data_IF_208931967241
#
_entry.id   IF_208931967241
#
_cell.length_a   1.000
_cell.length_b   1.000
_cell.length_c   1.000
_cell.angle_alpha   90.00
_cell.angle_beta   90.00
_cell.angle_gamma   90.00
#
_symmetry.space_group_name_H-M   'P 1'
#
loop_
_entity.id
_entity.type
_entity.pdbx_description
1 polymer ?
#
# COMPACT_ATOMS: atom_id res chain seq x y z
N UNK A 1 -4.11 -9.77 7.13
CA UNK A 1 -4.24 -8.61 7.59
C UNK A 1 -4.86 -8.65 9.31
N UNK A 2 -3.95 -8.58 10.13
CA UNK A 2 -4.74 -9.21 11.67
C UNK A 2 -5.15 -8.00 12.76
N UNK A 3 -6.10 -7.61 12.73
CA UNK A 3 -6.43 -7.03 13.81
C UNK A 3 -5.63 -5.17 13.33
N UNK A 4 -5.11 -4.60 12.40
CA UNK A 4 -4.60 -3.53 12.08
C UNK A 4 -5.63 -2.35 12.10
N UNK A 5 -5.35 -1.30 12.99
CA UNK A 5 -6.61 -0.52 12.53
C UNK A 5 -6.06 0.66 11.73
N UNK A 6 -7.06 1.88 11.51
CA UNK A 6 -6.68 2.57 10.56
C UNK A 6 -6.08 3.37 10.58
N UNK A 7 -6.03 4.38 11.83
CA UNK A 7 -5.73 5.29 12.51
C UNK A 7 -4.52 4.93 13.19
N UNK A 8 -4.04 3.50 13.57
CA UNK A 8 -2.15 3.16 13.29
C UNK A 8 -1.67 2.93 12.33
N UNK A 9 -2.41 2.31 11.51
CA UNK A 9 -1.99 2.41 10.09
C UNK A 9 -1.40 3.98 9.58
N UNK A 10 -2.59 4.40 9.22
CA UNK A 10 -2.19 6.19 9.40
C UNK A 10 -0.94 6.64 10.01
N UNK A 11 -0.55 6.84 11.65
CA UNK A 11 0.23 7.10 12.11
C UNK A 11 1.79 6.22 11.49
N UNK A 12 1.46 5.31 11.01
CA UNK A 12 2.90 4.49 10.16
C UNK A 12 2.84 5.17 8.84
N UNK A 13 1.88 5.16 7.97
CA UNK A 13 2.17 6.03 6.60
C UNK A 13 2.48 7.67 6.99
N UNK A 14 1.76 8.24 7.67
CA UNK A 14 2.60 9.71 8.44
C UNK A 14 4.19 10.02 8.41
N UNK A 15 4.61 8.70 9.12
CA UNK A 15 6.11 8.72 10.03
C UNK A 15 6.93 8.15 8.20
N UNK A 16 6.13 7.53 7.24
CA UNK A 16 6.93 7.47 5.96
C UNK A 16 6.85 8.89 5.57
N UNK A 17 6.40 10.10 5.82
CA UNK A 17 6.20 11.14 4.90
C UNK A 17 4.80 11.70 4.35
N UNK A 18 3.65 10.35 4.26
CA UNK A 18 3.15 10.53 3.46
C UNK A 18 1.93 11.89 4.38
N UNK A 19 0.96 12.89 4.13
CA UNK A 19 0.34 13.83 4.58
C UNK A 19 -1.10 12.75 4.68
N UNK A 20 -1.83 12.51 5.84
CA UNK A 20 -2.87 12.07 6.14
C UNK A 20 -3.92 12.65 6.12
N UNK A 21 -4.89 13.53 5.58
CA UNK A 21 -6.10 14.38 5.58
C UNK A 21 -7.01 13.59 6.92
N UNK A 22 -8.08 14.11 7.14
CA UNK A 22 -8.84 13.35 8.13
C UNK A 22 -9.57 11.93 7.24
N UNK A 23 -10.21 11.51 7.62
CA UNK A 23 -10.85 10.48 6.97
C UNK A 23 -12.23 11.34 6.45
N UNK A 24 -12.52 11.27 5.22
CA UNK A 24 -14.29 11.73 4.17
C UNK A 24 -15.19 11.03 4.92
N UNK A 25 -15.84 11.96 5.94
CA UNK A 25 -16.94 11.38 6.98
C UNK A 25 -17.77 10.84 6.16
N UNK A 26 -18.37 11.11 5.05
CA UNK A 26 -19.81 10.57 4.24
C UNK A 26 -19.74 9.53 3.00
N UNK A 27 -18.24 8.74 2.94
CA UNK A 27 -18.18 7.83 2.32
C UNK A 27 -18.14 6.55 3.28
N UNK A 28 -19.03 5.45 3.37
CA UNK A 28 -18.73 4.37 3.91
C UNK A 28 -18.12 3.20 2.85
N UNK A 29 -16.91 2.48 2.91
CA UNK A 29 -16.44 2.47 4.29
C UNK A 29 -15.29 3.73 4.83
N UNK A 30 -15.10 3.86 5.91
CA UNK A 30 -14.37 5.05 6.24
C UNK A 30 -13.02 4.52 5.83
N UNK A 31 -12.32 6.26 4.63
CA UNK A 31 -11.27 5.80 3.61
C UNK A 31 -10.47 6.69 4.16
N UNK A 32 -9.10 6.34 4.79
CA UNK A 32 -8.20 7.47 4.84
C UNK A 32 -7.33 7.19 3.09
N UNK A 33 -7.00 8.42 2.69
CA UNK A 33 -6.23 8.94 1.60
C UNK A 33 -4.92 9.60 2.04
N UNK A 34 -3.91 9.01 1.84
CA UNK A 34 -2.49 9.63 2.58
C UNK A 34 -1.75 9.75 1.07
N UNK A 35 -1.52 10.98 0.61
CA UNK A 35 -0.47 11.39 -0.54
C UNK A 35 0.75 12.40 -0.07
N UNK A 36 1.74 11.60 -0.59
CA UNK A 36 2.81 12.47 -0.90
C UNK A 36 3.49 12.91 -2.14
N UNK A 37 3.57 14.21 -2.26
CA UNK A 37 4.18 14.52 -3.73
C UNK A 37 5.33 15.34 -3.57
N UNK A 38 6.62 14.75 -4.95
CA UNK A 38 8.33 15.46 -4.80
C UNK A 38 7.94 15.14 -6.07
N UNK A 39 8.33 16.64 -6.09
CA UNK A 39 8.68 16.99 -7.89
C UNK A 39 9.44 16.41 -8.57
N UNK A 40 10.63 15.37 -7.95
CA UNK A 40 11.97 15.32 -8.51
C UNK A 40 11.23 13.49 -8.78
N UNK A 41 10.79 13.02 -7.98
CA UNK A 41 10.09 11.21 -7.72
C UNK A 41 8.80 11.07 -8.14
N UNK A 42 7.69 12.14 -8.49
CA UNK A 42 6.78 11.59 -8.71
C UNK A 42 5.51 12.05 -7.27
N UNK A 43 4.87 11.30 -7.28
CA UNK A 43 3.69 10.60 -6.55
C UNK A 43 3.68 9.60 -6.06
N UNK A 44 2.89 9.53 -4.63
CA UNK A 44 2.29 8.02 -3.78
C UNK A 44 1.37 8.56 -3.05
N UNK A 45 0.35 7.90 -3.45
CA UNK A 45 -1.22 7.64 -3.23
C UNK A 45 -1.50 6.52 -2.00
N UNK A 46 -1.98 6.47 -0.83
CA UNK A 46 -2.52 5.29 -0.11
C UNK A 46 -3.25 5.48 0.35
N UNK A 47 -4.52 4.57 -0.35
CA UNK A 47 -6.28 4.61 0.23
C UNK A 47 -6.31 3.72 1.15
N UNK A 48 -6.89 3.57 1.92
CA UNK A 48 -6.74 2.64 2.94
C UNK A 48 -8.62 2.47 3.14
N UNK A 49 -8.93 1.08 3.29
CA UNK A 49 -10.14 1.00 3.18
C UNK A 49 -10.70 0.13 4.26
N UNK A 50 -11.57 0.15 5.17
CA UNK A 50 -11.92 -0.35 6.57
C UNK A 50 -11.43 0.03 7.76
N UNK A 51 -12.19 0.48 8.61
CA UNK A 51 -11.65 0.98 10.25
C UNK A 51 -10.77 0.36 11.00
N UNK A 52 -11.76 -0.54 11.40
CA UNK A 52 -11.01 -1.83 12.66
C UNK A 52 -11.75 -3.06 12.30
N UNK A 53 -11.30 -4.52 11.15
CA UNK A 53 -9.74 -4.31 11.37
C UNK A 53 -10.23 -3.09 9.40
N UNK A 54 -8.65 -3.02 9.32
CA UNK A 54 -8.38 -2.40 8.15
C UNK A 54 -9.21 -3.54 6.75
N UNK A 55 -9.32 -3.55 5.76
CA UNK A 55 -9.86 -4.79 5.06
C UNK A 55 -9.02 -4.66 3.82
N UNK A 56 -8.66 -3.49 3.36
CA UNK A 56 -7.74 -3.28 1.67
C UNK A 56 -6.84 -1.95 2.06
N UNK A 57 -5.58 -2.05 1.42
CA UNK A 57 -4.70 -0.83 1.36
C UNK A 57 -4.46 -1.10 -0.31
N UNK A 58 -4.43 0.36 -0.77
CA UNK A 58 -4.03 0.35 -2.35
C UNK A 58 -3.25 1.20 -2.12
N UNK A 59 -1.68 1.24 -2.73
CA UNK A 59 -0.52 2.10 -3.04
C UNK A 59 -0.75 2.18 -5.01
N UNK A 60 -0.54 3.67 -4.82
CA UNK A 60 -0.23 3.69 -6.16
C UNK A 60 0.57 4.64 -6.36
N UNK A 61 1.65 4.21 -7.13
CA UNK A 61 2.96 5.44 -7.16
C UNK A 61 2.93 5.43 -8.55
N UNK A 62 2.87 6.72 -9.08
CA UNK A 62 3.50 7.69 -10.47
C UNK A 62 4.86 7.94 -10.43
N UNK A 63 5.55 7.82 -10.90
CA UNK A 63 6.97 8.27 -11.18
C UNK A 63 7.05 8.69 -12.86
N UNK A 64 8.19 10.35 -12.77
CA UNK A 64 8.27 10.33 -14.25
C UNK A 64 9.11 10.02 -15.05
N UNK A 65 10.07 9.37 -14.26
CA UNK A 65 11.12 8.54 -15.11
C UNK A 65 11.18 7.52 -13.89
N UNK A 66 10.52 5.90 -14.62
CA UNK A 66 10.79 4.85 -14.98
C UNK A 66 11.92 3.91 -13.80
N UNK A 67 11.42 3.78 -12.80
CA UNK A 67 12.74 3.18 -12.18
C UNK A 67 12.08 2.38 -10.77
N UNK A 68 12.26 0.71 -11.36
CA UNK A 68 11.47 -0.19 -10.50
C UNK A 68 12.38 -0.55 -8.95
N UNK A 69 13.28 -0.31 -9.35
CA UNK A 69 14.26 -0.71 -8.20
C UNK A 69 13.73 0.31 -6.83
N UNK A 70 13.55 1.73 -7.48
CA UNK A 70 12.58 3.21 -6.35
C UNK A 70 11.70 2.76 -5.77
N UNK A 71 10.60 2.17 -7.44
CA UNK A 71 9.18 1.54 -6.85
C UNK A 71 9.33 0.36 -5.64
N UNK A 72 9.80 -0.72 -5.99
CA UNK A 72 9.92 -1.84 -5.07
C UNK A 72 9.91 -1.43 -4.12
N UNK A 73 11.55 -0.64 -3.71
CA UNK A 73 11.16 0.07 -2.44
C UNK A 73 10.21 0.56 -1.83
N UNK A 74 9.84 1.86 -2.15
CA UNK A 74 8.65 2.57 -1.71
C UNK A 74 7.73 2.11 -1.60
N UNK A 75 6.86 0.62 -2.28
CA UNK A 75 5.79 -0.19 -2.28
C UNK A 75 6.19 -1.22 -1.34
N UNK A 76 7.26 -1.40 -1.09
CA UNK A 76 7.63 -2.75 -0.14
C UNK A 76 7.38 -1.54 1.70
N UNK A 77 7.79 -0.39 1.34
CA UNK A 77 7.91 0.47 3.03
C UNK A 77 6.16 0.51 3.05
N UNK A 78 5.40 0.78 2.34
CA UNK A 78 3.90 0.78 1.91
C UNK A 78 3.24 -0.80 3.13
N UNK A 79 3.74 -1.51 2.32
CA UNK A 79 3.61 -3.11 2.96
C UNK A 79 3.64 -3.91 4.13
N UNK A 80 4.95 -2.72 4.60
CA UNK A 80 5.75 -2.74 5.93
C UNK A 80 4.64 -2.14 6.59
N UNK A 81 3.96 -1.47 6.65
CA UNK A 81 3.01 -0.55 7.27
C UNK A 81 1.64 -1.74 7.52
N UNK A 82 1.38 -2.19 6.92
CA UNK A 82 0.39 -3.31 7.01
C UNK A 82 1.09 -4.89 7.52
N UNK A 83 1.99 -5.26 7.46
CA UNK A 83 2.48 -6.38 7.38
C UNK A 83 3.46 -6.35 8.65
N UNK A 84 3.76 -7.53 9.16
CA UNK A 84 4.86 -7.35 10.84
C UNK A 84 5.78 -8.69 10.37
N UNK A 85 6.85 -8.35 10.82
CA UNK A 85 8.06 -9.82 11.05
C UNK A 85 8.19 -9.88 9.89
N UNK A 86 8.18 -11.56 9.96
CA UNK A 86 8.74 -12.39 8.54
C UNK A 86 7.88 -12.21 7.44
N UNK A 87 6.35 -11.75 7.85
CA UNK A 87 5.67 -11.50 6.58
C UNK A 87 5.81 -9.88 5.86
N UNK A 88 6.42 -9.24 6.72
CA UNK A 88 6.62 -8.20 5.96
C UNK A 88 8.00 -8.51 4.82
N UNK A 89 9.25 -9.00 5.72
CA UNK A 89 10.50 -9.66 5.02
C UNK A 89 9.83 -10.49 3.57
N UNK A 90 9.06 -11.32 3.67
CA UNK A 90 8.84 -11.86 2.70
C UNK A 90 8.15 -11.17 1.21
N UNK A 91 7.25 -10.06 1.70
CA UNK A 91 6.56 -9.20 1.23
C UNK A 91 7.83 -8.52 0.59
N UNK A 92 8.68 -7.72 0.89
CA UNK A 92 9.90 -7.12 0.19
C UNK A 92 10.40 -8.18 -0.71
N UNK A 93 10.70 -9.08 -0.66
CA UNK A 93 11.27 -10.49 -1.62
C UNK A 93 10.36 -10.14 -2.76
N UNK A 94 9.13 -10.45 -2.48
CA UNK A 94 7.95 -10.32 -3.41
C UNK A 94 7.91 -9.58 -4.32
N UNK A 95 7.38 -8.70 -3.64
CA UNK A 95 7.60 -6.77 -4.49
C UNK A 95 8.79 -6.72 -5.64
N UNK A 96 10.27 -7.12 -4.79
CA UNK A 96 11.09 -6.80 -5.96
C UNK A 96 11.40 -7.94 -6.67
N UNK A 97 10.79 -9.42 -6.52
CA UNK A 97 11.30 -9.91 -7.44
C UNK A 97 10.05 -9.58 -8.45
N UNK A 98 9.21 -9.04 -8.38
CA UNK A 98 7.68 -9.23 -9.46
C UNK A 98 7.68 -7.36 -9.89
N UNK A 99 7.98 -6.47 -9.45
CA UNK A 99 7.71 -5.21 -9.67
C UNK A 99 7.89 -5.11 -10.93
N UNK A 100 8.77 -5.72 -11.94
CA UNK A 100 8.08 -5.47 -13.96
C UNK A 100 7.22 -6.30 -14.01
N UNK A 101 6.98 -7.52 -13.91
CA UNK A 101 5.85 -8.16 -14.34
C UNK A 101 4.40 -8.35 -13.80
N UNK A 102 4.65 -7.50 -12.69
CA UNK A 102 3.37 -7.61 -11.35
C UNK A 102 2.99 -9.02 -11.23
N UNK A 103 1.58 -9.16 -10.65
CA UNK A 103 1.35 -10.76 -9.99
C UNK A 103 0.56 -10.67 -9.20
N UNK A 104 -0.34 -11.50 -8.36
CA UNK A 104 -0.37 -11.86 -7.08
C UNK A 104 0.22 -12.85 -5.78
N UNK A 105 -0.45 -12.72 -5.11
CA UNK A 105 0.30 -13.33 -3.98
C UNK A 105 -0.49 -13.52 -2.62
N UNK A 106 -0.38 -14.82 -1.91
CA UNK A 106 -1.04 -14.30 -0.29
C UNK A 106 0.16 -14.72 0.63
N UNK A 107 0.35 -13.62 1.19
CA UNK A 107 1.32 -13.93 2.23
C UNK A 107 0.36 -13.54 3.85
N UNK A 108 0.80 -14.94 5.00
CA UNK A 108 0.03 -14.89 5.84
C UNK A 108 -1.18 -14.85 5.41
N UNK A 109 -2.09 -13.77 6.11
CA UNK A 109 -3.17 -13.13 6.36
C UNK A 109 -3.28 -12.34 5.01
N UNK A 110 -2.84 -12.01 4.34
CA UNK A 110 -3.22 -10.99 3.46
C UNK A 110 -2.85 -11.68 1.45
N UNK A 111 -3.94 -11.06 1.11
CA UNK A 111 -3.86 -11.17 -0.29
C UNK A 111 -2.84 -10.37 -1.12
N UNK A 112 -1.61 -9.97 -2.00
CA UNK A 112 -0.92 -9.20 -2.37
C UNK A 112 -1.07 -8.78 -3.99
N UNK A 113 -1.51 -7.88 -4.51
CA UNK A 113 -1.83 -7.85 -5.93
C UNK A 113 -1.20 -6.64 -6.37
N UNK A 114 -0.24 -6.66 -7.14
CA UNK A 114 1.01 -5.78 -8.08
C UNK A 114 0.36 -5.71 -9.38
N UNK A 115 0.37 -4.09 -9.70
CA UNK A 115 0.16 -4.02 -11.37
C UNK A 115 0.39 -2.55 -12.13
N UNK A 116 0.03 -2.30 -12.97
CA UNK A 116 0.21 -1.53 -13.79
C UNK A 116 1.52 -1.17 -14.56
N UNK A 117 1.84 -0.31 -15.38
CA UNK A 117 3.27 0.38 -16.12
C UNK A 117 4.06 0.82 -15.32
N UNK A 118 5.31 0.58 -16.05
CA UNK A 118 6.49 0.96 -15.46
C UNK A 118 6.78 2.54 -14.71
N UNK A 119 5.81 3.52 -15.54
CA UNK A 119 5.57 5.00 -14.53
C UNK A 119 4.29 5.08 -14.17
N UNK A 120 3.79 3.95 -13.49
CA UNK A 120 2.20 4.06 -12.38
C UNK A 120 1.89 2.55 -12.46
N UNK A 121 2.51 2.13 -11.13
CA UNK A 121 2.67 0.95 -10.19
C UNK A 121 1.71 0.89 -9.15
N UNK A 122 0.46 0.21 -8.97
CA UNK A 122 -0.33 -0.58 -8.14
C UNK A 122 0.42 -1.40 -7.33
N UNK A 123 0.44 -1.04 -5.96
CA UNK A 123 0.10 -2.62 -5.19
C UNK A 123 -1.16 -2.63 -4.35
N UNK A 124 -1.92 -3.58 -3.81
CA UNK A 124 -3.00 -3.67 -3.35
C UNK A 124 -2.62 -4.79 -2.31
N UNK A 125 -3.10 -4.59 -0.94
CA UNK A 125 -3.33 -5.13 0.51
C UNK A 125 -4.61 -5.54 0.67
N UNK A 126 -4.82 -6.38 0.76
CA UNK A 126 -6.35 -7.08 1.07
C UNK A 126 -6.09 -8.16 1.96
N UNK A 127 -7.18 -8.06 2.63
CA UNK A 127 -7.86 -9.43 4.08
C UNK A 127 -8.19 -10.49 3.09
N UNK A 128 -7.25 -11.34 3.72
CA UNK A 128 -8.35 -12.79 2.82
C UNK A 128 -9.58 -12.82 3.20
N UNK A 129 -10.71 -12.81 2.39
CA UNK A 129 -12.29 -12.72 2.62
C UNK A 129 -12.74 -11.51 2.98
N UNK A 130 -12.03 -10.36 2.37
CA UNK A 130 -12.11 -8.85 2.68
C UNK A 130 -13.25 -8.91 1.66
N UNK A 131 -14.40 -7.95 1.65
CA UNK A 131 -15.53 -8.19 0.78
C UNK A 131 -15.23 -6.98 -0.46
N UNK A 132 -13.90 -5.99 -0.25
CA UNK A 132 -13.59 -5.05 -1.39
C UNK A 132 -12.86 -5.68 -3.04
N UNK A 133 -13.34 -5.35 -3.87
CA UNK A 133 -13.01 -5.77 -4.56
C UNK A 133 -11.87 -5.27 -5.49
#
# INVERSE_FOLDING_TARGET
MSNLDARELRTRLERLGLACPPPIPDSPPVSWRCLQSDAARGQLAVTVLGARPVEMVVALLQQRQADDAAVAVRLAEVADCVLAGGDAETSRAWIRANIATGGGTVIGQTELHLSGEPRSRVIDLKAVGSRYH
#
